data_IF_135154465960
#
_entry.id   IF_135154465960
#
_cell.length_a   1.000
_cell.length_b   1.000
_cell.length_c   1.000
_cell.angle_alpha   90.00
_cell.angle_beta   90.00
_cell.angle_gamma   90.00
#
_symmetry.space_group_name_H-M   'P 1'
#
loop_
_entity.id
_entity.type
_entity.pdbx_description
1 polymer ?
#
# COMPACT_ATOMS: atom_id res chain seq x y z
N UNK A 1 21.15 8.33 18.22
CA UNK A 1 19.81 7.94 18.11
C UNK A 1 19.08 8.96 18.20
N UNK A 2 18.49 8.99 17.13
CA UNK A 2 17.24 9.93 16.62
C UNK A 2 16.19 8.87 17.08
N UNK A 3 14.96 9.49 17.81
CA UNK A 3 13.61 8.89 18.18
C UNK A 3 13.02 9.33 16.89
N UNK A 4 12.60 8.59 15.85
CA UNK A 4 11.98 8.98 14.94
C UNK A 4 10.20 8.78 15.48
N UNK A 5 10.05 10.13 15.96
CA UNK A 5 8.70 10.15 16.21
C UNK A 5 7.60 10.48 14.77
N UNK A 6 7.82 9.07 14.15
CA UNK A 6 7.25 8.55 12.78
C UNK A 6 6.06 8.58 13.29
N UNK A 7 4.93 9.58 13.02
CA UNK A 7 3.21 8.96 12.80
C UNK A 7 2.85 7.48 13.01
N UNK A 8 2.85 6.99 13.88
CA UNK A 8 2.60 5.63 14.03
C UNK A 8 0.55 5.26 13.04
N UNK A 9 1.20 4.16 12.80
CA UNK A 9 -0.43 3.88 12.20
C UNK A 9 -1.42 3.81 13.35
N UNK A 10 -2.62 4.67 13.70
CA UNK A 10 -3.68 4.84 14.49
C UNK A 10 -4.96 3.83 13.95
N UNK A 11 -5.26 2.88 14.77
CA UNK A 11 -6.01 1.71 14.82
C UNK A 11 -7.42 2.33 15.23
N UNK A 12 -8.54 2.07 15.32
CA UNK A 12 -9.98 2.41 15.21
C UNK A 12 -10.22 1.44 16.90
N UNK A 13 -11.61 1.91 17.16
CA UNK A 13 -11.86 0.99 18.31
C UNK A 13 -12.66 -0.72 17.93
N UNK A 14 -12.86 -0.87 16.31
CA UNK A 14 -12.80 -1.97 16.14
C UNK A 14 -11.64 -2.44 15.02
N UNK A 15 -10.78 -1.96 15.25
CA UNK A 15 -9.39 -2.62 14.77
C UNK A 15 -8.92 -3.49 15.60
N UNK A 16 -8.59 -5.07 14.93
CA UNK A 16 -7.83 -6.73 15.54
C UNK A 16 -6.69 -5.97 15.76
N UNK A 17 -6.38 -4.50 16.83
CA UNK A 17 -5.33 -4.11 17.96
C UNK A 17 -4.27 -5.45 18.21
N UNK A 18 -3.42 -5.56 18.64
CA UNK A 18 -2.06 -5.95 19.57
C UNK A 18 -2.72 -5.38 20.83
N UNK A 19 -2.81 -6.93 22.10
CA UNK A 19 -2.57 -6.34 23.60
C UNK A 19 -1.85 -5.19 23.71
N UNK A 20 -1.74 -4.33 24.14
CA UNK A 20 -0.81 -2.98 24.56
C UNK A 20 0.61 -3.93 25.06
N UNK A 21 0.75 -4.88 26.03
CA UNK A 21 1.46 -5.82 26.56
C UNK A 21 2.45 -6.60 25.36
N UNK A 22 1.88 -6.71 24.26
CA UNK A 22 2.21 -7.37 23.62
C UNK A 22 3.50 -6.44 22.19
N UNK A 23 2.87 -5.42 22.28
CA UNK A 23 3.30 -4.25 20.97
C UNK A 23 4.66 -3.86 20.65
N UNK A 24 5.24 -3.89 22.67
CA UNK A 24 6.38 -3.27 22.24
C UNK A 24 7.53 -4.88 21.90
N UNK A 25 7.61 -6.01 23.00
CA UNK A 25 8.02 -7.25 22.88
C UNK A 25 7.85 -7.56 20.86
N UNK A 26 6.70 -7.61 20.46
CA UNK A 26 6.30 -8.09 19.38
C UNK A 26 7.71 -7.11 17.89
N UNK A 27 7.13 -5.94 18.10
CA UNK A 27 8.47 -5.14 17.36
C UNK A 27 9.94 -5.18 18.10
N UNK A 28 10.51 -5.41 19.07
CA UNK A 28 11.57 -5.97 19.55
C UNK A 28 12.31 -7.64 18.82
N UNK A 29 11.09 -8.33 18.80
CA UNK A 29 11.16 -9.38 18.15
C UNK A 29 11.54 -9.60 16.62
N UNK A 30 10.27 -8.48 15.81
CA UNK A 30 10.64 -8.44 14.40
C UNK A 30 11.75 -7.57 14.45
N UNK A 31 12.74 -6.58 15.08
CA UNK A 31 14.22 -6.41 14.82
C UNK A 31 14.84 -6.74 14.95
N UNK A 32 14.51 -8.02 15.86
CA UNK A 32 16.24 -8.88 16.13
C UNK A 32 16.04 -10.00 14.54
N UNK A 33 14.46 -10.40 14.76
CA UNK A 33 14.44 -11.18 13.16
C UNK A 33 15.31 -10.40 12.22
N UNK A 34 15.00 -9.12 11.66
CA UNK A 34 15.28 -8.51 10.36
C UNK A 34 16.90 -8.40 10.42
N UNK A 35 17.50 -8.34 11.79
CA UNK A 35 18.93 -8.13 11.83
C UNK A 35 19.43 -9.98 11.66
N UNK A 36 18.97 -10.93 11.73
CA UNK A 36 19.04 -12.46 11.93
C UNK A 36 19.29 -12.50 10.46
N UNK A 37 18.20 -12.21 9.50
CA UNK A 37 18.17 -12.05 8.05
C UNK A 37 19.12 -11.74 7.39
N UNK A 38 19.53 -10.13 7.84
CA UNK A 38 20.44 -9.40 6.89
C UNK A 38 22.36 -10.33 7.39
N UNK A 39 22.04 -10.69 8.56
CA UNK A 39 23.40 -11.44 8.80
C UNK A 39 23.72 -12.95 8.10
N UNK A 40 22.24 -13.35 7.59
CA UNK A 40 22.48 -14.35 6.19
C UNK A 40 22.47 -14.02 5.06
N UNK A 41 22.36 -12.50 4.58
CA UNK A 41 22.31 -12.18 3.02
C UNK A 41 21.12 -11.76 2.72
N UNK A 42 19.78 -12.17 3.67
CA UNK A 42 18.80 -11.48 2.77
C UNK A 42 18.39 -10.15 3.30
N UNK A 43 16.94 -9.28 2.61
CA UNK A 43 17.09 -7.83 3.03
C UNK A 43 17.70 -6.66 2.62
N UNK A 44 18.82 -6.89 1.86
CA UNK A 44 20.00 -6.17 1.30
C UNK A 44 18.64 -4.91 0.65
N UNK A 45 19.08 -3.55 0.88
CA UNK A 45 18.26 -2.80 0.03
C UNK A 45 18.75 -3.20 -1.53
N UNK A 46 17.29 -2.59 -2.27
CA UNK A 46 17.61 -2.57 -3.83
C UNK A 46 17.45 -0.50 -4.06
N UNK A 47 17.33 -0.32 -3.25
CA UNK A 47 17.59 1.23 -3.50
C UNK A 47 16.36 1.69 -4.52
N UNK A 48 16.45 3.25 -4.53
CA UNK A 48 15.44 4.39 -5.51
C UNK A 48 16.43 3.45 -6.83
N UNK A 49 15.41 3.66 -8.10
CA UNK A 49 15.80 3.57 -9.42
C UNK A 49 16.15 5.12 -10.32
N UNK A 50 15.61 5.59 -11.32
CA UNK A 50 15.95 6.63 -12.21
C UNK A 50 14.52 6.94 -12.37
N UNK A 51 13.91 5.74 -12.99
CA UNK A 51 12.64 6.27 -13.70
C UNK A 51 11.40 5.87 -12.08
N UNK A 52 10.94 6.05 -11.29
CA UNK A 52 9.62 5.71 -10.58
C UNK A 52 8.41 6.41 -11.36
N UNK A 53 7.90 5.32 -10.41
CA UNK A 53 6.20 5.22 -10.39
C UNK A 53 5.41 4.91 -9.12
N UNK A 54 4.33 5.76 -9.11
CA UNK A 54 3.69 6.07 -7.48
C UNK A 54 2.42 5.15 -8.33
N UNK A 55 1.77 4.10 -7.18
CA UNK A 55 0.91 3.32 -7.23
C UNK A 55 0.12 3.37 -5.65
N UNK A 56 -1.07 4.07 -5.80
CA UNK A 56 -1.89 4.12 -4.57
C UNK A 56 -3.04 2.91 -4.47
N UNK A 57 -3.20 2.29 -4.01
CA UNK A 57 -3.53 0.55 -3.90
C UNK A 57 -4.71 0.86 -3.00
N UNK A 58 -6.10 0.93 -3.82
CA UNK A 58 -7.48 0.53 -2.92
C UNK A 58 -7.85 1.75 -1.94
N UNK A 59 -6.99 2.99 -2.12
CA UNK A 59 -7.60 4.24 -0.70
C UNK A 59 -8.77 4.68 -1.37
N UNK A 60 -10.02 3.80 -1.04
CA UNK A 60 -11.65 3.79 -1.76
C UNK A 60 -12.56 3.92 -0.29
N UNK A 61 -13.46 4.55 -0.36
CA UNK A 61 -14.21 4.58 1.19
C UNK A 61 -14.75 3.49 1.64
N UNK A 62 -15.02 2.27 0.52
CA UNK A 62 -15.51 1.21 1.25
C UNK A 62 -14.06 0.83 2.37
N UNK A 63 -13.24 0.87 2.01
CA UNK A 63 -11.77 0.61 3.20
C UNK A 63 -11.92 1.08 4.28
N UNK A 64 -11.95 2.63 4.30
CA UNK A 64 -11.86 3.90 5.09
C UNK A 64 -12.90 4.26 5.96
N UNK A 65 -14.22 3.15 4.98
CA UNK A 65 -15.34 3.93 6.46
C UNK A 65 -15.50 3.20 7.77
N UNK A 66 -15.32 3.57 8.75
CA UNK A 66 -15.49 2.65 9.85
C UNK A 66 -16.66 2.07 10.32
N UNK A 67 -17.51 2.64 9.23
CA UNK A 67 -18.90 2.38 10.35
C UNK A 67 -19.49 0.64 8.78
N UNK A 68 -18.93 0.95 8.55
CA UNK A 68 -19.09 -0.58 7.06
C UNK A 68 -17.98 -1.72 8.19
N UNK A 69 -18.61 -2.86 7.87
CA UNK A 69 -18.08 -3.92 8.11
C UNK A 69 -16.11 -4.53 8.10
N UNK A 70 -15.84 -4.00 7.27
CA UNK A 70 -14.84 -4.23 6.41
C UNK A 70 -13.67 -2.96 6.86
N UNK A 71 -14.34 -1.27 6.99
CA UNK A 71 -14.21 -0.30 7.19
C UNK A 71 -12.91 -0.40 8.37
N UNK A 72 -12.13 0.19 8.22
CA UNK A 72 -10.92 0.45 9.43
C UNK A 72 -10.73 2.33 9.83
N UNK A 73 -9.98 2.94 10.54
CA UNK A 73 -9.71 3.88 11.25
C UNK A 73 -8.03 3.96 9.67
N UNK A 74 -7.67 4.26 8.94
CA UNK A 74 -6.98 4.54 8.16
C UNK A 74 -6.29 5.94 7.59
N UNK A 75 -6.78 7.01 8.47
CA UNK A 75 -6.58 8.50 8.54
C UNK A 75 -5.14 8.66 8.09
N UNK A 76 -4.27 8.04 8.64
CA UNK A 76 -3.18 8.77 9.04
C UNK A 76 -1.90 8.43 7.91
N UNK A 77 -2.69 6.88 7.05
CA UNK A 77 -2.22 6.53 6.11
C UNK A 77 -2.76 7.47 5.29
N UNK A 78 -3.82 7.65 4.68
CA UNK A 78 -4.57 8.31 3.52
C UNK A 78 -3.55 10.08 3.78
N UNK A 79 -3.19 10.63 5.01
CA UNK A 79 -2.53 11.64 5.39
C UNK A 79 -1.00 11.20 4.59
N UNK A 80 -0.20 10.50 5.21
CA UNK A 80 1.08 10.08 4.48
C UNK A 80 1.08 9.51 2.77
N UNK A 81 -0.29 9.09 2.95
CA UNK A 81 -0.07 8.80 1.22
C UNK A 81 -0.08 10.04 0.11
N UNK A 82 -1.13 11.06 1.13
CA UNK A 82 -1.21 12.53 0.31
C UNK A 82 0.23 13.37 0.34
N UNK A 83 1.14 13.02 1.31
CA UNK A 83 2.56 13.53 1.22
C UNK A 83 3.21 13.35 0.01
N UNK A 84 3.25 12.00 -0.11
CA UNK A 84 4.07 11.13 -1.47
C UNK A 84 3.84 11.46 -2.70
N UNK A 85 2.14 11.87 -2.68
CA UNK A 85 1.60 11.67 -3.67
C UNK A 85 2.07 13.46 -4.56
N UNK A 86 1.67 14.30 -3.34
CA UNK A 86 1.74 15.32 -3.30
C UNK A 86 3.79 15.82 -4.39
N UNK A 87 4.98 14.98 -3.88
CA UNK A 87 6.00 15.22 -4.06
C UNK A 87 6.28 14.44 -5.58
N UNK A 88 5.91 13.28 -5.72
CA UNK A 88 5.10 12.71 -6.87
C UNK A 88 4.44 13.53 -7.88
N UNK A 89 3.47 14.52 -7.64
CA UNK A 89 3.07 15.12 -8.68
C UNK A 89 3.97 16.32 -9.30
N UNK A 90 4.65 16.69 -8.10
CA UNK A 90 5.55 17.84 -8.02
C UNK A 90 7.04 17.33 -9.18
N UNK A 91 7.18 15.79 -9.19
CA UNK A 91 8.26 15.45 -9.65
C UNK A 91 8.17 14.91 -11.39
N UNK A 92 6.47 15.20 -11.23
CA UNK A 92 5.91 14.80 -12.78
C UNK A 92 6.24 13.30 -13.08
N UNK A 93 6.25 12.28 -12.59
CA UNK A 93 6.52 10.53 -12.06
C UNK A 93 4.93 10.59 -12.52
N UNK A 94 4.78 9.08 -13.31
CA UNK A 94 3.43 8.79 -13.22
C UNK A 94 2.84 8.29 -12.05
N UNK A 95 1.70 8.56 -12.35
CA UNK A 95 0.57 7.89 -11.03
C UNK A 95 -0.38 6.94 -11.17
N UNK A 96 -0.52 6.06 -10.68
CA UNK A 96 -1.89 5.38 -10.86
C UNK A 96 -2.13 5.06 -9.44
N UNK A 97 -4.16 4.93 -9.65
CA UNK A 97 -4.39 4.84 -8.35
C UNK A 97 -5.48 3.38 -8.55
N UNK A 98 -5.79 2.34 -7.41
CA UNK A 98 -6.67 1.00 -8.28
C UNK A 98 -7.50 0.85 -7.17
N UNK A 99 -8.39 0.88 -7.94
CA UNK A 99 -9.68 0.46 -6.92
C UNK A 99 -10.56 -0.61 -7.24
N UNK A 100 -11.63 -1.33 -6.74
CA UNK A 100 -12.11 -2.48 -6.75
C UNK A 100 -13.22 -2.48 -8.10
N UNK A 101 -13.10 -3.44 -9.24
CA UNK A 101 -13.83 -3.63 -10.36
C UNK A 101 -15.09 -4.81 -9.76
N UNK A 102 -15.63 -3.61 -9.42
CA UNK A 102 -17.55 -4.55 -8.75
C UNK A 102 -18.75 -4.89 -9.86
N UNK A 103 -18.97 -5.96 -10.42
CA UNK A 103 -19.83 -6.29 -11.30
C UNK A 103 -20.76 -7.50 -10.41
N UNK A 104 -21.89 -6.77 -10.09
CA UNK A 104 -23.20 -7.82 -9.59
C UNK A 104 -23.15 -8.68 -9.87
N UNK A 105 -23.24 -9.12 -11.29
CA UNK A 105 -23.39 -10.26 -12.22
C UNK A 105 -22.33 -11.29 -12.06
N UNK A 106 -21.00 -10.66 -11.76
CA UNK A 106 -20.27 -11.61 -11.40
C UNK A 106 -20.59 -13.10 -9.96
N UNK A 107 -19.75 -14.23 -10.44
CA UNK A 107 -19.73 -15.58 -9.65
C UNK A 107 -18.95 -14.76 -8.18
N UNK A 108 -19.43 -14.83 -7.00
CA UNK A 108 -18.38 -14.97 -6.09
C UNK A 108 -16.82 -16.10 -6.13
N UNK A 109 -15.92 -15.35 -6.17
CA UNK A 109 -14.73 -16.37 -6.16
C UNK A 109 -14.71 -16.91 -4.65
N UNK A 110 -14.05 -17.85 -4.77
CA UNK A 110 -13.45 -18.50 -3.68
C UNK A 110 -13.01 -18.10 -2.09
N UNK A 111 -12.36 -16.75 -2.57
CA UNK A 111 -11.70 -16.13 -1.84
C UNK A 111 -13.20 -14.72 -1.49
N UNK A 112 -13.96 -14.28 -2.01
CA UNK A 112 -15.29 -13.43 -1.79
C UNK A 112 -16.24 -14.42 -1.00
N UNK A 113 -16.20 -15.49 -0.66
CA UNK A 113 -16.79 -16.88 0.10
C UNK A 113 -16.22 -16.89 1.39
N UNK A 114 -15.00 -16.56 1.34
CA UNK A 114 -14.68 -16.23 2.84
C UNK A 114 -14.82 -14.62 3.49
N UNK A 115 -15.09 -13.92 2.56
CA UNK A 115 -15.94 -12.63 2.65
C UNK A 115 -17.66 -12.25 3.15
N UNK A 116 -17.89 -12.47 4.11
CA UNK A 116 -19.07 -12.18 3.80
C UNK A 116 -19.73 -10.70 4.23
N UNK A 117 -19.31 -9.40 3.11
CA UNK A 117 -19.27 -8.57 3.14
C UNK A 117 -20.07 -8.32 2.05
N UNK A 118 -21.45 -7.34 2.11
CA UNK A 118 -22.06 -7.26 1.11
C UNK A 118 -22.11 -5.92 0.32
N UNK A 119 -22.32 -5.48 -0.92
CA UNK A 119 -22.25 -3.93 -1.40
C UNK A 119 -24.04 -3.60 -1.07
N UNK A 120 -24.14 -2.42 -0.53
CA UNK A 120 -25.77 -2.46 -1.11
C UNK A 120 -26.07 -1.74 -2.64
N UNK A 121 -27.09 -2.17 -2.70
CA UNK A 121 -27.55 -2.03 -4.27
C UNK A 121 -27.50 -0.17 -4.40
N UNK A 122 -27.01 -0.47 -5.56
CA UNK A 122 -26.38 1.60 -6.02
C UNK A 122 -25.33 1.87 -5.08
N UNK A 123 -24.77 1.52 -4.45
CA UNK A 123 -23.92 2.21 -3.38
C UNK A 123 -22.46 1.42 -4.02
N UNK A 124 -22.02 1.04 -5.10
CA UNK A 124 -21.09 0.04 -5.63
C UNK A 124 -19.75 1.38 -6.07
N UNK A 125 -20.52 2.49 -7.00
CA UNK A 125 -19.24 3.84 -7.53
C UNK A 125 -19.36 4.29 -6.28
N UNK A 126 -19.63 4.50 -5.26
CA UNK A 126 -20.02 5.64 -3.98
C UNK A 126 -18.97 4.70 -3.35
N UNK A 127 -18.96 3.32 -2.77
CA UNK A 127 -17.92 2.70 -2.14
C UNK A 127 -16.50 2.52 -2.51
N UNK A 128 -16.85 1.92 -4.02
CA UNK A 128 -15.32 2.15 -4.26
C UNK A 128 -14.86 3.29 -5.35
N UNK A 129 -15.19 4.11 -5.14
CA UNK A 129 -14.63 5.68 -5.34
C UNK A 129 -13.49 6.01 -4.78
N UNK A 130 -12.52 6.46 -5.03
CA UNK A 130 -11.18 7.05 -4.67
C UNK A 130 -11.75 7.85 -3.08
N UNK A 131 -10.88 7.86 -1.81
CA UNK A 131 -11.50 8.87 -0.53
C UNK A 131 -10.81 10.31 -1.32
N UNK A 132 -11.74 11.34 -1.08
CA UNK A 132 -11.33 12.54 -1.61
C UNK A 132 -10.24 13.26 -1.80
N UNK A 133 -9.85 12.93 -0.13
CA UNK A 133 -8.26 13.71 0.28
C UNK A 133 -6.83 13.46 -1.18
N UNK A 134 -7.36 12.46 -1.67
CA UNK A 134 -6.23 11.83 -2.35
C UNK A 134 -6.48 13.08 -3.74
N UNK A 135 -7.46 13.59 -4.24
CA UNK A 135 -7.91 14.95 -5.21
C UNK A 135 -7.15 14.59 -6.49
N UNK A 136 -7.73 13.02 -6.39
CA UNK A 136 -7.57 12.56 -8.15
C UNK A 136 -7.94 13.50 -9.31
N UNK A 137 -6.53 13.27 -10.05
CA UNK A 137 -6.51 14.30 -11.34
C UNK A 137 -7.35 13.84 -12.71
N UNK A 138 -7.80 13.98 -13.38
CA UNK A 138 -8.46 13.52 -14.67
C UNK A 138 -7.21 12.90 -15.67
N UNK A 139 -5.84 13.11 -15.36
CA UNK A 139 -4.56 12.35 -16.00
C UNK A 139 -3.95 12.06 -15.70
N UNK A 140 -4.17 11.33 -14.41
CA UNK A 140 -4.04 10.56 -13.52
C UNK A 140 -4.43 8.34 -13.39
N UNK A 141 -4.07 8.32 -13.77
CA UNK A 141 -4.97 6.76 -14.03
C UNK A 141 -5.49 6.17 -13.34
N UNK A 142 -7.03 5.30 -13.13
CA UNK A 142 -7.48 4.57 -12.23
C UNK A 142 -7.34 3.04 -12.80
N UNK A 143 -6.91 2.37 -12.06
CA UNK A 143 -6.93 0.72 -12.67
C UNK A 143 -8.05 -0.13 -11.43
N UNK A 144 -9.06 -0.66 -12.06
CA UNK A 144 -10.04 -1.03 -11.90
C UNK A 144 -9.52 -2.61 -11.57
N UNK A 145 -9.39 -3.21 -10.27
CA UNK A 145 -8.80 -4.97 -10.83
C UNK A 145 -10.19 -5.74 -9.88
N UNK A 146 -10.19 -6.84 -10.29
CA UNK A 146 -10.60 -8.05 -9.66
C UNK A 146 -10.01 -9.05 -8.41
N UNK A 147 -8.64 -8.71 -8.38
CA UNK A 147 -7.69 -9.41 -8.13
C UNK A 147 -7.09 -8.64 -6.45
N UNK A 148 -6.21 -9.49 -5.58
CA UNK A 148 -5.67 -8.74 -4.90
C UNK A 148 -4.36 -8.02 -5.53
N UNK A 149 -3.54 -8.62 -6.05
CA UNK A 149 -2.49 -8.07 -6.99
C UNK A 149 -3.32 -6.87 -8.36
N UNK A 150 -2.75 -5.46 -8.18
CA UNK A 150 -2.58 -4.72 -9.23
C UNK A 150 -2.29 -5.44 -10.78
N UNK A 151 -1.20 -6.14 -10.42
CA UNK A 151 -0.62 -6.45 -11.78
C UNK A 151 -2.23 -7.56 -12.64
N UNK A 152 -2.49 -8.66 -11.73
CA UNK A 152 -3.44 -9.51 -11.92
C UNK A 152 -4.65 -9.30 -12.80
N UNK A 153 -4.18 -9.45 -14.25
CA UNK A 153 -5.91 -9.50 -14.90
C UNK A 153 -6.36 -7.81 -15.17
N UNK A 154 -4.57 -7.13 -15.23
CA UNK A 154 -5.22 -6.11 -15.79
C UNK A 154 -3.64 -5.61 -16.75
N UNK A 155 -3.54 -4.39 -17.34
CA UNK A 155 -2.23 -4.41 -18.27
C UNK A 155 -1.34 -3.18 -17.63
N UNK A 156 -1.26 -3.24 -16.08
CA UNK A 156 -0.27 -2.65 -15.08
C UNK A 156 1.22 -2.46 -16.16
N UNK A 157 1.57 -3.82 -15.90
CA UNK A 157 2.61 -4.34 -16.54
C UNK A 157 3.20 -3.58 -17.66
N UNK A 158 2.65 -3.53 -18.52
CA UNK A 158 2.76 -3.24 -20.10
C UNK A 158 2.70 -1.43 -20.13
N UNK A 159 1.85 -1.22 -18.98
CA UNK A 159 1.40 0.33 -19.11
C UNK A 159 2.69 0.57 -18.55
N UNK A 160 3.37 0.83 -17.36
CA UNK A 160 4.90 1.01 -16.62
C UNK A 160 6.07 0.06 -17.65
N UNK A 161 5.75 -0.36 -17.92
CA UNK A 161 6.89 -0.97 -19.16
C UNK A 161 7.03 -0.08 -20.33
N UNK A 162 5.78 0.18 -21.02
CA UNK A 162 5.96 1.13 -21.97
C UNK A 162 6.29 3.16 -21.36
N UNK A 163 6.22 3.52 -20.49
CA UNK A 163 7.09 4.08 -19.84
C UNK A 163 8.17 4.16 -18.78
N UNK A 164 9.00 3.17 -18.91
CA UNK A 164 10.39 2.82 -19.03
C UNK A 164 10.18 2.69 -17.75
N UNK A 165 9.28 2.58 -16.79
CA UNK A 165 9.26 2.38 -14.79
C UNK A 165 10.54 1.44 -14.44
N UNK A 166 11.59 1.87 -13.82
CA UNK A 166 12.29 0.90 -12.71
C UNK A 166 11.88 0.78 -11.87
N UNK A 167 11.15 1.07 -11.13
CA UNK A 167 10.91 1.36 -9.82
C UNK A 167 9.31 2.31 -9.43
N UNK A 168 8.79 1.08 -8.48
CA UNK A 168 7.27 1.35 -7.92
C UNK A 168 7.40 1.37 -6.88
N UNK A 169 6.70 2.78 -6.27
CA UNK A 169 6.71 3.03 -5.20
C UNK A 169 5.22 2.50 -4.57
N UNK A 170 4.96 1.91 -3.92
CA UNK A 170 3.34 1.18 -3.15
C UNK A 170 3.03 1.94 -2.17
N UNK A 171 2.16 2.49 -2.24
CA UNK A 171 0.90 3.05 -1.03
C UNK A 171 -0.38 2.50 -1.09
N UNK A 172 -0.88 3.08 0.06
CA UNK A 172 -2.11 2.46 -0.13
C UNK A 172 -2.56 1.34 1.45
N UNK A 173 -3.44 0.27 0.81
CA UNK A 173 -4.05 -0.68 1.48
C UNK A 173 -4.61 -2.13 0.84
N UNK A 174 -4.34 -3.07 1.68
CA UNK A 174 -3.91 -3.50 2.58
C UNK A 174 -2.99 -3.96 2.56
N UNK A 175 -2.09 -3.92 3.78
CA UNK A 175 -0.65 -3.84 3.45
C UNK A 175 -0.20 -5.60 3.44
N UNK A 176 -0.91 -6.65 4.11
CA UNK A 176 -1.05 -8.55 4.22
C UNK A 176 -1.98 -8.57 2.84
N UNK A 177 -2.18 -7.91 2.09
CA UNK A 177 -3.74 -7.78 1.01
C UNK A 177 -3.27 -7.50 -0.12
N UNK A 178 -3.45 -6.43 -0.67
CA UNK A 178 -3.13 -5.79 -2.24
C UNK A 178 -1.82 -5.30 -1.96
N UNK A 179 -1.93 -4.79 -1.17
CA UNK A 179 -0.01 -4.23 -1.38
C UNK A 179 0.43 -4.95 -1.38
N UNK A 180 1.12 -6.26 -0.26
CA UNK A 180 1.92 -7.59 -0.99
C UNK A 180 1.71 -8.22 -1.60
N UNK A 181 0.46 -8.26 -2.24
CA UNK A 181 0.60 -9.15 -3.55
C UNK A 181 1.03 -8.88 -4.83
N UNK A 182 0.99 -6.85 -4.88
CA UNK A 182 1.21 -6.38 -5.75
C UNK A 182 2.49 -5.69 -5.79
N UNK A 183 3.16 -6.10 -4.30
CA UNK A 183 4.83 -5.84 -4.26
C UNK A 183 5.62 -7.30 -4.70
N UNK A 184 4.19 -8.56 -4.49
CA UNK A 184 5.13 -9.96 -4.78
C UNK A 184 5.21 -9.92 -6.53
N UNK A 185 4.09 -9.34 -7.31
CA UNK A 185 4.09 -9.40 -8.53
C UNK A 185 5.38 -8.46 -9.03
N UNK A 186 5.67 -7.34 -8.55
CA UNK A 186 6.27 -6.27 -8.72
C UNK A 186 7.71 -7.02 -8.84
N UNK A 187 7.99 -7.50 -7.93
CA UNK A 187 9.60 -7.54 -7.27
C UNK A 187 10.10 -8.42 -8.43
N UNK A 188 10.14 -8.73 -9.32
CA UNK A 188 10.76 -9.40 -10.49
C UNK A 188 11.30 -8.43 -12.13
N UNK A 189 10.55 -7.52 -11.58
CA UNK A 189 10.87 -6.61 -12.62
C UNK A 189 10.84 -5.18 -12.55
N UNK A 190 10.45 -4.58 -11.01
CA UNK A 190 10.79 -3.16 -10.77
C UNK A 190 11.59 -3.05 -9.25
N UNK A 191 12.14 -2.61 -9.10
CA UNK A 191 12.72 -2.15 -7.65
C UNK A 191 11.36 -1.48 -6.61
N UNK A 192 11.27 -2.66 -5.68
CA UNK A 192 10.07 -2.00 -5.10
C UNK A 192 10.42 -1.06 -3.70
N UNK A 193 9.27 0.38 -3.79
CA UNK A 193 9.97 0.88 -2.43
C UNK A 193 7.85 1.26 -1.58
N UNK A 194 8.32 0.60 -0.59
CA UNK A 194 6.82 1.26 0.13
C UNK A 194 7.41 1.79 1.28
N UNK A 195 6.79 3.31 1.40
CA UNK A 195 6.52 3.80 2.02
C UNK A 195 5.48 3.31 3.61
N UNK A 196 6.52 3.36 4.65
CA UNK A 196 6.36 2.71 5.81
C UNK A 196 4.95 3.03 6.33
N UNK A 197 4.84 4.75 6.53
CA UNK A 197 3.39 5.03 6.92
C UNK A 197 2.21 5.66 6.17
N UNK A 198 2.63 5.37 4.50
CA UNK A 198 1.97 4.85 3.49
C UNK A 198 0.85 3.71 3.14
N UNK A 199 1.10 2.70 3.88
CA UNK A 199 0.58 1.39 4.02
C UNK A 199 0.09 1.33 5.11
N UNK A 200 -1.25 0.71 5.18
CA UNK A 200 -1.91 0.31 6.25
C UNK A 200 -3.01 -1.03 6.69
N UNK A 201 -3.36 -1.23 7.35
CA UNK A 201 -3.84 -2.78 7.64
C UNK A 201 -5.17 -2.43 8.80
N UNK A 202 -5.93 -3.36 8.83
CA UNK A 202 -7.09 -3.40 10.05
C UNK A 202 -6.64 -3.87 11.19
N UNK A 203 -5.48 -5.06 10.93
CA UNK A 203 -5.14 -6.18 11.84
C UNK A 203 -3.47 -5.62 11.98
N UNK A 204 -3.16 -5.30 13.34
CA UNK A 204 -1.97 -4.67 13.81
C UNK A 204 -0.81 -5.23 13.52
N UNK A 205 -1.29 -6.94 14.04
CA UNK A 205 -0.12 -7.84 13.82
C UNK A 205 0.31 -8.30 12.46
N UNK A 206 -0.65 -8.15 11.92
CA UNK A 206 -0.76 -8.85 10.10
C UNK A 206 -0.03 -7.45 9.25
N UNK A 207 0.00 -6.56 9.84
CA UNK A 207 0.49 -4.50 9.28
C UNK A 207 1.82 -5.46 9.85
N UNK A 208 2.43 -5.25 11.02
CA UNK A 208 3.90 -5.53 11.19
C UNK A 208 4.27 -6.47 10.89
N UNK A 209 4.30 -7.94 11.01
CA UNK A 209 4.67 -9.10 9.86
C UNK A 209 5.16 -9.03 8.97
N UNK A 210 3.71 -8.48 8.06
CA UNK A 210 3.37 -8.34 6.45
C UNK A 210 4.67 -7.00 6.20
N UNK A 211 4.88 -6.21 6.85
CA UNK A 211 6.04 -5.31 6.42
C UNK A 211 7.40 -5.47 6.79
N UNK A 212 7.62 -6.90 7.82
CA UNK A 212 9.02 -7.19 7.92
C UNK A 212 8.78 -8.14 6.48
N UNK A 213 8.42 -8.61 6.17
CA UNK A 213 8.41 -9.59 5.19
C UNK A 213 8.40 -8.92 3.71
N UNK A 214 7.67 -7.74 3.29
CA UNK A 214 7.94 -7.05 2.20
C UNK A 214 9.43 -6.47 2.36
N UNK A 215 10.18 -5.77 3.93
CA UNK A 215 11.23 -5.43 3.92
C UNK A 215 12.60 -6.52 3.81
N UNK A 216 12.13 -7.74 3.84
CA UNK A 216 12.91 -9.14 3.78
C UNK A 216 13.45 -9.40 2.25
N UNK A 217 12.54 -9.48 1.61
CA UNK A 217 12.15 -10.14 0.36
C UNK A 217 11.64 -9.46 -1.25
N UNK A 218 11.11 -8.84 -0.72
CA UNK A 218 10.22 -8.13 -1.85
C UNK A 218 10.16 -6.63 -1.93
N UNK A 219 10.95 -5.96 -1.47
CA UNK A 219 11.50 -4.31 -1.66
C UNK A 219 11.80 -3.32 -0.15
N UNK A 220 12.29 -2.19 -0.60
CA UNK A 220 12.92 -1.43 0.50
C UNK A 220 11.33 -0.94 1.08
N UNK A 221 11.17 -1.35 2.40
CA UNK A 221 10.68 -0.63 3.46
C UNK A 221 11.00 0.98 4.12
N UNK A 222 10.49 1.73 3.80
CA UNK A 222 11.46 3.13 3.66
C UNK A 222 10.73 4.52 4.62
N UNK A 223 11.17 5.08 5.65
CA UNK A 223 10.29 6.18 6.25
C UNK A 223 9.43 7.55 4.93
N UNK A 224 8.37 7.39 4.88
CA UNK A 224 7.90 8.39 4.26
C UNK A 224 9.01 9.78 3.58
N UNK A 225 9.27 10.12 4.84
CA UNK A 225 10.25 11.35 4.45
C UNK A 225 11.34 11.09 3.38
N UNK A 226 12.09 9.75 3.50
CA UNK A 226 12.96 9.92 2.81
C UNK A 226 12.38 9.35 1.49
N UNK A 227 11.73 9.01 0.60
CA UNK A 227 10.95 8.81 -0.26
C UNK A 227 10.01 10.05 -1.02
N UNK A 228 9.79 11.06 -0.04
CA UNK A 228 9.44 11.79 -0.69
C UNK A 228 10.76 12.83 -0.55
N UNK A 229 11.68 13.11 -0.21
CA UNK A 229 13.25 13.70 -0.26
C UNK A 229 13.98 13.16 -1.71
N UNK A 230 13.39 11.44 -1.91
CA UNK A 230 13.80 11.33 -3.32
C UNK A 230 13.33 11.85 -4.72
N UNK A 231 11.70 11.78 -3.87
CA UNK A 231 11.05 12.17 -5.18
C UNK A 231 11.11 13.75 -5.61
N UNK A 232 11.84 14.49 -4.48
CA UNK A 232 11.94 16.10 -5.12
C UNK A 232 13.43 15.89 -5.66
N UNK A 233 14.33 14.98 -5.62
CA UNK A 233 15.40 15.47 -6.29
C UNK A 233 14.84 14.83 -7.79
N UNK A 234 14.22 14.64 -8.47
CA UNK A 234 13.81 14.42 -9.85
C UNK A 234 13.12 15.61 -10.11
N UNK A 235 13.89 15.73 -11.36
CA UNK A 235 13.66 16.88 -12.51
C UNK A 235 12.49 16.63 -13.35
N UNK A 236 11.42 17.00 -13.53
CA UNK A 236 10.22 17.01 -14.78
C UNK A 236 11.05 17.07 -15.98
#
# INVERSE_FOLDING_TARGET
>A
MSDSTATRLQFGADDLRLPDELRAPLRDHLAELKQRYLQRGWGMRVGFGNRPALIVIDLARYWLDQKLQIGSNLDSVVEATCEVLAAARQSGIPIFFTSLAWDPADPPSPQNRKLKWTVPDGQADYLFGLDDRLAHRPDEKIIYKRYASAFKGTNLHEMLASLSVDTLVVTGVSTSHCVYATCRDAVDSFRVIVPEQAVGERCELMHEVNLLDIDIDLGDVTPVEQVVAHLNTIQA
#
